data_IF_278221354692
#
_entry.id   IF_278221354692
#
_cell.length_a   1.000
_cell.length_b   1.000
_cell.length_c   1.000
_cell.angle_alpha   90.00
_cell.angle_beta   90.00
_cell.angle_gamma   90.00
#
_symmetry.space_group_name_H-M   'P 1'
#
loop_
_entity.id
_entity.type
_entity.pdbx_description
1 polymer ?
#
# COMPACT_ATOMS: atom_id res chain seq x y z
N UNK A 1 -37.32 -40.76 2.94
CA UNK A 1 -35.99 -40.11 1.70
C UNK A 1 -35.41 -39.04 2.07
N UNK A 2 -34.21 -39.01 2.39
CA UNK A 2 -33.11 -38.47 1.59
C UNK A 2 -33.38 -37.03 1.44
N UNK A 3 -32.51 -35.77 1.82
CA UNK A 3 -30.98 -36.07 2.64
C UNK A 3 -30.30 -34.45 2.92
N UNK A 4 -29.82 -34.45 3.58
CA UNK A 4 -28.68 -33.49 3.66
C UNK A 4 -28.39 -32.43 3.00
N UNK A 5 -27.74 -31.20 2.85
CA UNK A 5 -26.61 -30.37 3.81
C UNK A 5 -26.46 -28.99 3.76
N UNK A 6 -26.52 -28.46 5.73
CA UNK A 6 -25.51 -27.89 6.20
C UNK A 6 -24.06 -27.70 5.18
N UNK A 7 -24.08 -26.01 5.74
CA UNK A 7 -22.61 -25.39 5.60
C UNK A 7 -22.69 -24.04 4.38
N UNK A 8 -23.06 -22.80 4.80
CA UNK A 8 -21.81 -22.03 5.17
C UNK A 8 -21.37 -21.39 3.78
N UNK A 9 -21.09 -20.24 3.73
CA UNK A 9 -19.60 -19.44 4.64
C UNK A 9 -20.39 -18.09 4.57
N UNK A 10 -20.19 -16.97 6.03
CA UNK A 10 -19.89 -15.96 5.78
C UNK A 10 -19.56 -15.03 4.42
N UNK A 11 -20.39 -14.21 4.05
CA UNK A 11 -19.65 -13.30 3.42
C UNK A 11 -20.03 -11.92 4.81
N UNK A 12 -18.69 -12.30 5.41
CA UNK A 12 -17.87 -11.13 5.99
C UNK A 12 -17.99 -9.85 5.45
N UNK A 13 -18.90 -9.30 5.53
CA UNK A 13 -18.08 -7.77 4.69
C UNK A 13 -17.51 -7.67 6.43
N UNK A 14 -16.53 -7.65 6.47
CA UNK A 14 -15.50 -6.75 6.93
C UNK A 14 -15.23 -5.81 6.19
N UNK A 15 -16.27 -4.65 6.56
CA UNK A 15 -15.67 -3.51 6.31
C UNK A 15 -15.05 -3.27 7.78
N UNK A 16 -14.02 -3.96 7.17
CA UNK A 16 -12.51 -3.54 8.17
C UNK A 16 -12.24 -2.01 8.48
N UNK A 17 -13.16 -1.69 9.53
CA UNK A 17 -12.93 -0.17 10.18
C UNK A 17 -11.79 0.31 8.92
N UNK A 18 -12.13 0.88 8.09
CA UNK A 18 -11.44 2.61 7.32
C UNK A 18 -10.94 3.00 8.33
N UNK A 19 -10.11 2.87 9.42
CA UNK A 19 -9.25 3.52 10.06
C UNK A 19 -8.29 3.95 9.01
N UNK A 20 -8.51 5.41 9.13
CA UNK A 20 -8.58 6.53 7.58
C UNK A 20 -7.61 6.59 7.29
N UNK A 21 -6.99 5.06 6.60
CA UNK A 21 -5.88 5.43 5.19
C UNK A 21 -5.87 6.11 4.32
N UNK A 22 -5.40 7.03 4.09
CA UNK A 22 -6.12 7.36 2.31
C UNK A 22 -4.22 7.34 2.18
N UNK A 23 -4.84 7.15 0.87
CA UNK A 23 -4.08 6.39 -0.66
C UNK A 23 -3.40 7.71 -0.52
N UNK A 24 -2.00 8.08 -0.75
CA UNK A 24 -1.10 9.63 -0.76
C UNK A 24 -0.65 9.56 -1.67
N UNK A 25 -0.17 7.96 -2.42
CA UNK A 25 0.99 7.71 -3.87
C UNK A 25 0.68 6.70 -4.11
N UNK A 26 0.17 6.78 -5.35
CA UNK A 26 0.36 5.59 -6.07
C UNK A 26 2.05 5.76 -7.19
N UNK A 27 2.60 4.75 -7.27
CA UNK A 27 4.00 4.48 -7.94
C UNK A 27 3.81 3.02 -9.02
N UNK A 28 3.60 3.78 -9.56
CA UNK A 28 3.71 2.57 -11.28
C UNK A 28 5.20 2.31 -11.37
N UNK A 29 6.01 1.25 -11.60
CA UNK A 29 7.14 0.70 -12.06
C UNK A 29 6.68 0.14 -13.39
N UNK A 30 8.26 -0.87 -13.95
CA UNK A 30 7.55 -1.09 -15.10
C UNK A 30 6.96 -2.68 -14.74
N UNK A 31 6.96 -3.26 -13.60
CA UNK A 31 6.75 -4.60 -13.10
C UNK A 31 5.77 -4.16 -12.02
N UNK A 32 5.73 -3.61 -11.35
CA UNK A 32 5.21 -3.27 -10.06
C UNK A 32 4.25 -1.65 -9.84
N UNK A 33 3.53 -1.44 -9.01
CA UNK A 33 2.47 -1.09 -8.75
C UNK A 33 3.21 -1.04 -7.43
N UNK A 34 3.29 0.22 -6.54
CA UNK A 34 3.28 0.69 -5.40
C UNK A 34 2.26 1.85 -5.11
N UNK A 35 1.43 1.28 -4.11
CA UNK A 35 0.15 2.17 -3.37
C UNK A 35 1.21 2.92 -1.56
N UNK A 36 1.12 3.72 -1.48
CA UNK A 36 1.24 4.37 -0.42
C UNK A 36 0.44 4.90 0.58
N UNK A 37 -0.07 4.25 1.89
CA UNK A 37 -1.19 5.03 2.16
C UNK A 37 -0.48 5.83 3.46
N UNK A 38 -1.31 6.86 3.94
CA UNK A 38 -0.59 7.20 5.56
C UNK A 38 -2.04 6.82 6.37
N UNK A 39 -0.55 6.16 7.28
CA UNK A 39 -1.34 6.06 8.27
C UNK A 39 -1.40 7.38 9.45
N UNK A 40 -2.10 7.11 10.41
CA UNK A 40 -1.87 8.19 11.50
C UNK A 40 -0.75 8.09 12.66
N UNK A 41 0.42 6.86 12.58
CA UNK A 41 1.49 7.25 12.99
C UNK A 41 2.87 6.82 11.94
N UNK A 42 2.39 6.36 11.08
CA UNK A 42 3.35 6.08 9.80
C UNK A 42 3.05 5.76 8.58
N UNK A 43 3.02 5.89 7.40
CA UNK A 43 2.95 5.43 5.92
C UNK A 43 2.95 3.48 5.84
N UNK A 44 2.05 3.34 5.20
CA UNK A 44 2.09 2.00 4.92
C UNK A 44 2.17 1.56 3.36
N UNK A 45 2.72 0.82 3.09
CA UNK A 45 2.85 0.49 1.57
C UNK A 45 2.36 -1.06 0.85
N UNK A 46 1.69 -1.18 0.34
CA UNK A 46 1.13 -2.33 -0.87
C UNK A 46 1.49 -2.41 -2.30
N UNK A 47 2.16 -3.77 -2.15
CA UNK A 47 3.50 -4.28 -3.66
C UNK A 47 1.84 -4.97 -4.36
N UNK A 48 1.47 -4.64 -5.63
CA UNK A 48 1.16 -5.51 -7.01
C UNK A 48 1.86 -5.56 -7.94
N UNK A 49 1.62 -6.30 -8.91
CA UNK A 49 2.20 -6.26 -10.31
C UNK A 49 1.56 -5.48 -10.65
N UNK A 50 2.15 -5.21 -12.01
CA UNK A 50 1.36 -4.54 -13.31
C UNK A 50 -0.42 -5.11 -13.37
N UNK A 51 -0.36 -5.90 -13.45
CA UNK A 51 -1.17 -6.52 -14.08
C UNK A 51 -2.62 -6.76 -12.52
N UNK A 52 -2.43 -5.93 -11.29
CA UNK A 52 -3.06 -5.82 -10.02
C UNK A 52 -3.20 -7.27 -9.27
N UNK A 53 -2.19 -7.92 -9.27
CA UNK A 53 -1.82 -9.44 -8.65
C UNK A 53 -1.12 -8.50 -7.11
N UNK A 54 -1.67 -8.62 -6.09
CA UNK A 54 -1.38 -8.06 -4.88
C UNK A 54 0.02 -8.99 -4.84
N UNK A 55 1.12 -8.72 -4.10
CA UNK A 55 2.40 -9.35 -3.79
C UNK A 55 2.81 -9.30 -2.23
N UNK A 56 2.58 -8.30 -2.10
CA UNK A 56 2.25 -7.96 -0.03
C UNK A 56 1.60 -6.68 -0.09
N UNK A 57 0.81 -6.56 1.19
CA UNK A 57 0.05 -5.57 1.45
C UNK A 57 0.03 -4.83 3.17
N UNK A 58 0.08 -3.83 3.69
CA UNK A 58 0.56 -3.09 4.59
C UNK A 58 1.51 -3.46 4.82
N UNK A 59 2.68 -3.42 4.58
CA UNK A 59 3.84 -3.10 4.62
C UNK A 59 4.54 -2.26 5.48
N UNK A 60 5.50 -2.05 6.28
CA UNK A 60 6.55 -1.07 7.27
C UNK A 60 7.22 -0.53 5.82
N UNK A 61 7.98 0.59 6.33
CA UNK A 61 8.55 0.83 5.50
C UNK A 61 10.26 -0.19 5.22
N UNK A 62 10.04 -0.86 6.68
CA UNK A 62 11.60 -1.66 6.68
C UNK A 62 11.27 -2.90 6.14
N UNK A 63 10.00 -3.65 6.90
CA UNK A 63 9.73 -4.55 5.56
C UNK A 63 9.24 -4.60 4.27
N UNK A 64 9.04 -3.08 3.65
CA UNK A 64 9.43 -3.16 2.06
C UNK A 64 10.79 -3.52 1.62
N UNK A 65 11.77 -2.14 2.68
CA UNK A 65 13.19 -2.40 2.16
C UNK A 65 13.77 -4.18 2.30
N UNK A 66 13.43 -4.87 3.18
CA UNK A 66 13.76 -6.04 3.58
C UNK A 66 13.22 -6.85 2.34
N UNK A 67 11.86 -6.79 1.76
CA UNK A 67 11.45 -7.60 0.60
C UNK A 67 11.56 -7.12 -0.72
N UNK A 68 11.61 -5.69 -1.01
CA UNK A 68 11.44 -5.24 -2.12
C UNK A 68 12.41 -4.19 -1.97
N UNK A 69 14.02 -3.86 -2.08
CA UNK A 69 15.24 -3.06 -1.61
C UNK A 69 15.04 -2.26 -2.60
N UNK A 70 14.53 -2.25 -4.43
CA UNK A 70 14.59 -1.46 -5.48
C UNK A 70 13.52 -0.42 -5.47
N UNK A 71 12.17 -1.43 -5.07
CA UNK A 71 11.14 -0.58 -4.62
C UNK A 71 11.33 0.74 -3.91
N UNK A 72 11.71 -0.14 -2.35
CA UNK A 72 12.45 0.82 -1.67
C UNK A 72 12.86 2.34 -1.87
N UNK A 73 13.91 2.06 -2.76
CA UNK A 73 14.62 3.12 -3.29
C UNK A 73 13.94 4.03 -3.94
N UNK A 74 13.06 3.62 -5.00
CA UNK A 74 12.06 4.77 -6.06
C UNK A 74 11.48 4.99 -4.54
N UNK A 75 10.78 4.61 -3.79
CA UNK A 75 9.60 5.46 -2.66
C UNK A 75 10.79 6.62 -1.66
N UNK A 76 12.00 6.29 -1.68
CA UNK A 76 12.42 7.26 -1.18
C UNK A 76 13.14 7.97 -1.66
N UNK A 77 13.52 7.76 -3.26
CA UNK A 77 13.79 8.78 -3.95
C UNK A 77 12.92 10.28 -4.05
N UNK A 78 11.65 9.69 -4.12
CA UNK A 78 10.57 10.53 -4.75
C UNK A 78 10.14 11.45 -3.14
N UNK A 79 10.57 10.77 -1.71
CA UNK A 79 10.61 11.56 -1.00
C UNK A 79 11.39 12.49 -0.65
N UNK A 80 12.50 12.38 -1.34
CA UNK A 80 13.55 13.10 -1.07
C UNK A 80 13.77 14.53 -1.85
N UNK A 81 12.84 14.39 -2.67
CA UNK A 81 13.17 15.62 -3.55
C UNK A 81 11.70 16.53 -3.28
N UNK A 82 10.97 16.07 -2.86
CA UNK A 82 9.57 16.48 -2.07
C UNK A 82 9.86 17.12 -0.97
N UNK A 83 11.13 16.91 -0.11
CA UNK A 83 12.18 18.40 1.11
C UNK A 83 12.92 18.70 0.41
N UNK A 84 13.01 18.52 -0.93
CA UNK A 84 13.77 19.77 -1.23
C UNK A 84 13.09 20.65 -2.24
N UNK A 85 12.28 21.09 -1.79
CA UNK A 85 10.33 22.21 -2.47
C UNK A 85 11.19 23.08 -1.20
N UNK A 86 12.11 23.58 -1.00
CA UNK A 86 12.21 25.03 -0.48
C UNK A 86 11.67 25.68 -1.23
N UNK A 87 10.48 26.09 -0.32
CA UNK A 87 9.02 27.27 -0.33
C UNK A 87 10.05 28.69 -0.74
N UNK A 88 10.22 28.80 -1.80
CA UNK A 88 10.93 30.05 -2.34
C UNK A 88 10.04 31.14 -1.62
N UNK A 89 10.48 31.90 -0.71
CA UNK A 89 8.96 33.13 0.07
C UNK A 89 9.40 34.07 -1.02
N UNK A 90 8.18 34.01 -2.01
CA UNK A 90 8.15 35.81 -2.72
C UNK A 90 8.07 36.98 -2.48
N UNK A 91 8.91 37.72 -2.19
CA UNK A 91 9.01 38.70 -1.64
C UNK A 91 8.76 39.71 -2.38
#
# INVERSE_FOLDING_TARGET
>A
MTTTSTGAQKASLETVQAKSEKIILVLQTRNNLITVYSGNEASFYSVATETGISLADHLTSLELKARFPELYDVVTGWAGDAAEMKIVPHR
#
